data_IF_955702594751
#
_entry.id   IF_955702594751
#
_cell.length_a   1.000
_cell.length_b   1.000
_cell.length_c   1.000
_cell.angle_alpha   90.00
_cell.angle_beta   90.00
_cell.angle_gamma   90.00
#
_symmetry.space_group_name_H-M   'P 1'
#
loop_
_entity.id
_entity.type
_entity.pdbx_description
1 polymer ?
#
# COMPACT_ATOMS: atom_id res chain seq x y z
N UNK A 1 -6.96 3.27 20.82
CA UNK A 1 -6.61 2.32 20.25
C UNK A 1 -5.82 2.69 18.79
N UNK A 2 -4.72 2.15 18.19
CA UNK A 2 -4.10 3.31 17.05
C UNK A 2 -4.46 2.66 15.56
N UNK A 3 -4.44 3.02 14.73
CA UNK A 3 -5.18 2.97 13.33
C UNK A 3 -4.89 1.29 13.11
N UNK A 4 -3.06 0.97 13.26
CA UNK A 4 -2.78 -0.07 13.01
C UNK A 4 -3.26 -1.46 13.00
N UNK A 5 -3.41 -1.37 14.72
CA UNK A 5 -3.86 -2.34 15.25
C UNK A 5 -5.63 -2.96 14.58
N UNK A 6 -6.09 -1.93 14.21
CA UNK A 6 -7.80 -2.09 13.71
C UNK A 6 -7.39 -2.53 11.83
N UNK A 7 -6.21 -2.06 11.22
CA UNK A 7 -6.10 -2.91 10.32
C UNK A 7 -5.20 -4.19 10.29
N UNK A 8 -4.48 -4.40 11.24
CA UNK A 8 -4.25 -5.88 11.19
C UNK A 8 -5.09 -6.94 11.41
N UNK A 9 -6.73 -6.36 11.92
CA UNK A 9 -7.71 -7.39 12.59
C UNK A 9 -8.39 -7.45 11.57
N UNK A 10 -8.31 -6.37 10.27
CA UNK A 10 -8.98 -6.56 8.76
C UNK A 10 -8.03 -7.46 8.31
N UNK A 11 -6.74 -7.08 7.45
CA UNK A 11 -6.23 -8.03 6.92
C UNK A 11 -5.95 -9.56 7.38
N UNK A 12 -6.02 -9.83 8.89
CA UNK A 12 -5.86 -11.01 9.34
C UNK A 12 -7.46 -11.69 9.24
N UNK A 13 -8.30 -10.93 8.92
CA UNK A 13 -9.98 -11.64 8.16
C UNK A 13 -9.85 -11.55 7.08
N UNK A 14 -9.26 -11.54 6.00
CA UNK A 14 -9.01 -11.53 4.55
C UNK A 14 -7.75 -12.34 4.18
N UNK A 15 -7.27 -13.10 5.18
CA UNK A 15 -6.42 -14.33 4.94
C UNK A 15 -5.37 -14.16 4.12
N UNK A 16 -4.72 -13.28 3.97
CA UNK A 16 -3.70 -13.03 2.65
C UNK A 16 -2.88 -13.84 3.66
N UNK A 17 -2.43 -15.13 2.10
CA UNK A 17 -1.52 -16.09 2.01
C UNK A 17 -0.05 -15.09 1.70
N UNK A 18 0.68 -15.85 2.68
CA UNK A 18 2.40 -15.50 2.08
C UNK A 18 2.72 -15.67 0.71
N UNK A 19 3.67 -15.02 -0.11
CA UNK A 19 4.34 -14.43 -1.10
C UNK A 19 2.96 -14.15 -2.05
N UNK A 20 1.52 -13.45 -1.83
CA UNK A 20 0.58 -13.08 -2.31
C UNK A 20 0.82 -11.84 -3.21
N UNK A 21 0.49 -11.54 -4.24
CA UNK A 21 0.54 -9.92 -4.99
C UNK A 21 -0.88 -9.66 -4.71
N UNK A 22 -0.77 -8.18 -3.93
CA UNK A 22 -1.79 -7.55 -3.72
C UNK A 22 -1.76 -6.11 -4.60
N UNK A 23 -2.93 -5.80 -5.20
CA UNK A 23 -3.73 -4.40 -5.42
C UNK A 23 -4.28 -3.90 -4.20
N UNK A 24 -4.11 -2.42 -3.69
CA UNK A 24 -4.62 -1.48 -2.72
C UNK A 24 -5.14 -0.41 -3.94
N UNK A 25 -6.74 0.01 -3.35
CA UNK A 25 -7.13 1.24 -4.22
C UNK A 25 -7.18 2.15 -2.80
N UNK A 26 -6.86 3.38 -2.71
CA UNK A 26 -6.97 4.18 -2.26
C UNK A 26 -5.97 4.34 -0.56
N UNK A 27 -4.79 4.02 -0.91
CA UNK A 27 -3.75 4.14 -0.22
C UNK A 27 -3.32 4.87 0.65
N UNK A 28 -3.64 6.35 0.25
CA UNK A 28 -3.18 7.68 1.03
C UNK A 28 -1.80 7.73 1.13
N UNK A 29 -1.64 7.85 2.60
CA UNK A 29 -0.24 7.85 3.37
C UNK A 29 0.41 6.19 3.33
N UNK A 30 -0.28 5.27 3.29
CA UNK A 30 0.51 4.13 3.11
C UNK A 30 -0.07 3.21 4.14
N UNK A 31 -1.03 3.46 5.49
CA UNK A 31 -0.98 2.77 6.66
C UNK A 31 -1.89 1.52 6.86
N UNK A 32 -2.36 1.14 5.62
CA UNK A 32 -3.10 -0.11 5.34
C UNK A 32 -1.73 -1.44 4.39
N UNK A 33 -1.39 -0.34 3.54
CA UNK A 33 -0.40 -0.60 2.67
C UNK A 33 0.98 -0.91 3.46
N UNK A 34 1.57 -0.38 4.55
CA UNK A 34 2.22 -1.54 5.60
C UNK A 34 2.38 -2.89 6.07
N UNK A 35 0.48 -2.72 6.68
CA UNK A 35 0.13 -3.67 7.17
C UNK A 35 -0.16 -5.04 5.83
N UNK A 36 -0.74 -4.57 4.55
CA UNK A 36 -0.17 -5.89 3.84
C UNK A 36 1.13 -6.03 3.05
N UNK A 37 1.79 -4.87 3.11
CA UNK A 37 3.65 -5.66 2.74
C UNK A 37 3.73 -6.48 4.08
N UNK A 38 3.47 -6.16 5.45
CA UNK A 38 3.62 -7.58 6.37
C UNK A 38 3.20 -8.81 6.01
N UNK A 39 1.81 -8.77 6.14
CA UNK A 39 1.33 -9.92 5.98
C UNK A 39 1.26 -10.72 4.25
N UNK A 40 1.44 -10.26 3.09
CA UNK A 40 2.08 -11.04 2.14
C UNK A 40 3.93 -11.28 2.75
N UNK A 41 4.50 -11.02 3.27
CA UNK A 41 5.97 -11.93 3.66
C UNK A 41 7.12 -11.27 2.29
N UNK A 42 8.20 -11.84 2.75
CA UNK A 42 9.27 -11.14 2.08
C UNK A 42 8.87 -11.79 0.18
N UNK A 43 8.91 -12.59 0.47
CA UNK A 43 8.40 -12.82 -1.32
C UNK A 43 6.90 -12.22 -2.07
N UNK A 44 6.35 -11.64 -1.16
CA UNK A 44 4.99 -10.95 -1.45
C UNK A 44 5.44 -9.45 -2.15
N UNK A 45 4.07 -8.99 -2.44
CA UNK A 45 4.01 -7.78 -3.32
C UNK A 45 2.87 -7.12 -2.98
N UNK A 46 2.81 -5.92 -2.90
CA UNK A 46 1.64 -4.90 -3.11
C UNK A 46 1.91 -3.71 -3.81
N UNK A 47 1.01 -3.77 -4.83
CA UNK A 47 0.59 -2.32 -5.45
C UNK A 47 -0.29 -1.46 -5.08
N UNK A 48 -0.07 -0.19 -4.49
CA UNK A 48 -0.88 0.41 -3.93
C UNK A 48 -0.80 2.33 -4.93
N UNK A 49 -1.93 2.26 -5.18
CA UNK A 49 -2.97 3.30 -5.87
C UNK A 49 -3.72 4.28 -5.14
N UNK A 50 -3.18 5.58 -5.45
CA UNK A 50 -4.07 6.49 -4.92
C UNK A 50 -3.52 7.98 -6.32
N UNK A 51 -4.74 8.80 -6.70
CA UNK A 51 -5.08 9.70 -7.49
C UNK A 51 -4.75 11.29 -6.59
N UNK A 52 -4.84 11.10 -5.26
CA UNK A 52 -4.35 12.20 -5.04
C UNK A 52 -3.00 13.17 -5.15
N UNK A 53 -2.77 14.39 -5.31
CA UNK A 53 -2.03 14.93 -5.39
C UNK A 53 -0.40 14.53 -4.27
N UNK A 54 0.71 14.41 -4.91
CA UNK A 54 2.12 13.93 -3.96
C UNK A 54 2.22 14.72 -2.70
N UNK A 55 1.75 16.22 -2.95
CA UNK A 55 1.61 17.60 -1.97
C UNK A 55 0.49 17.46 -1.31
N UNK A 56 -0.62 16.62 -1.47
CA UNK A 56 -1.39 16.57 -0.40
C UNK A 56 -0.86 16.11 1.00
N UNK A 57 -1.97 16.81 2.16
CA UNK A 57 -1.51 16.54 3.06
C UNK A 57 -0.67 17.04 4.28
N UNK A 58 -0.95 17.06 5.56
CA UNK A 58 -0.27 17.96 6.36
C UNK A 58 -0.48 17.21 7.77
N UNK A 59 1.12 16.77 8.46
CA UNK A 59 2.34 17.67 8.30
C UNK A 59 3.14 17.33 7.53
N UNK A 60 2.70 16.26 7.14
CA UNK A 60 3.48 15.04 6.40
C UNK A 60 2.30 15.06 4.52
N UNK A 61 3.15 15.35 3.60
CA UNK A 61 2.44 14.87 2.54
C UNK A 61 2.13 13.84 2.17
N UNK A 62 1.26 12.99 0.94
CA UNK A 62 1.22 11.66 0.42
C UNK A 62 2.32 11.42 0.48
N UNK A 63 3.72 12.16 -0.73
CA UNK A 63 4.39 11.54 -1.25
C UNK A 63 5.80 11.62 0.43
N UNK A 64 5.56 12.03 1.00
CA UNK A 64 6.51 12.24 2.37
C UNK A 64 6.74 10.93 2.81
N UNK A 65 5.42 10.81 3.08
CA UNK A 65 4.82 9.81 4.31
C UNK A 65 5.12 8.31 3.69
N UNK A 66 5.03 8.30 1.76
CA UNK A 66 5.10 7.09 1.31
C UNK A 66 6.22 6.70 0.92
N UNK A 67 7.31 7.77 0.60
CA UNK A 67 8.56 8.03 0.77
C UNK A 67 9.48 7.40 2.19
N UNK A 68 9.60 8.17 3.09
CA UNK A 68 9.42 7.37 4.48
C UNK A 68 9.32 5.51 4.28
N UNK A 69 7.74 5.24 4.00
CA UNK A 69 7.70 3.69 4.11
C UNK A 69 8.57 2.74 3.16
N UNK A 70 8.85 3.76 1.69
CA UNK A 70 9.98 3.09 0.93
C UNK A 70 11.49 3.04 1.22
N UNK A 71 11.68 3.67 2.41
CA UNK A 71 12.82 3.81 2.93
C UNK A 71 12.80 3.04 4.50
N UNK A 72 11.82 1.77 4.78
CA UNK A 72 12.09 1.06 5.49
C UNK A 72 12.53 -0.62 4.86
N UNK A 73 12.50 -1.01 5.70
CA UNK A 73 12.93 -2.89 5.19
C UNK A 73 11.11 -3.56 4.53
N UNK A 74 10.37 -2.64 4.47
CA UNK A 74 8.88 -3.42 4.30
C UNK A 74 8.86 -2.96 2.68
N UNK A 75 9.15 -1.66 2.75
CA UNK A 75 9.54 -1.03 1.56
C UNK A 75 10.07 -1.68 0.25
N UNK A 76 10.81 -2.57 0.06
CA UNK A 76 10.69 -3.60 -0.68
C UNK A 76 10.00 -4.65 -1.52
N UNK A 77 9.06 -4.69 -0.95
CA UNK A 77 7.29 -5.29 -1.23
C UNK A 77 6.48 -4.61 -1.68
N UNK A 78 6.68 -3.21 -1.74
CA UNK A 78 5.58 -2.01 -2.31
C UNK A 78 6.28 -1.14 -2.63
N UNK A 79 4.86 -0.90 -3.83
CA UNK A 79 4.86 -0.10 -5.28
C UNK A 79 3.80 1.11 -4.90
N UNK A 80 3.88 2.48 -5.27
CA UNK A 80 3.12 2.92 -5.34
C UNK A 80 3.17 3.72 -6.33
N UNK A 81 2.04 4.01 -6.42
CA UNK A 81 1.68 5.24 -7.87
C UNK A 81 0.39 6.33 -7.55
N UNK A 82 0.83 7.19 -8.29
CA UNK A 82 -0.05 8.76 -8.15
C UNK A 82 -1.14 8.83 -9.28
N UNK A 83 -2.16 7.14 -9.21
CA UNK A 83 -2.99 7.66 -10.34
C UNK A 83 -4.19 6.64 -10.21
N UNK A 84 -5.24 7.34 -11.04
CA UNK A 84 -6.47 6.62 -10.60
C UNK A 84 -6.71 5.26 -10.81
N UNK A 85 -7.37 4.31 -10.43
CA UNK A 85 -7.25 2.94 -10.46
C UNK A 85 -8.20 2.50 -11.97
N UNK A 86 -9.05 3.26 -12.46
CA UNK A 86 -9.70 3.07 -13.89
C UNK A 86 -8.26 2.93 -14.96
N UNK A 87 -7.72 4.09 -14.60
CA UNK A 87 -6.21 3.80 -15.84
C UNK A 87 -5.57 3.36 -15.34
N UNK A 88 -5.13 2.65 -14.57
CA UNK A 88 -3.46 1.43 -14.21
C UNK A 88 -4.46 0.39 -14.54
N UNK A 89 -5.72 0.22 -13.82
CA UNK A 89 -6.35 -1.24 -14.54
C UNK A 89 -6.94 -1.26 -16.33
N UNK A 90 -6.94 -0.11 -16.78
CA UNK A 90 -6.94 -0.06 -17.86
C UNK A 90 -5.35 -0.72 -19.07
N UNK A 91 -4.57 -0.30 -18.36
CA UNK A 91 -3.26 -1.04 -19.02
C UNK A 91 -2.95 -1.74 -18.17
N UNK A 92 -3.58 -2.66 -17.48
CA UNK A 92 -2.58 -4.00 -16.53
C UNK A 92 -3.29 -4.84 -17.36
N UNK A 93 -1.98 -5.61 -17.51
CA UNK A 93 -2.10 -6.98 -18.22
C UNK A 93 -2.03 -8.41 -17.33
N UNK A 94 -1.99 -8.21 -15.69
CA UNK A 94 -1.80 -9.41 -14.98
C UNK A 94 -0.35 -9.84 -14.95
N UNK A 95 -0.05 -10.37 -13.45
CA UNK A 95 0.94 -11.35 -14.03
C UNK A 95 0.44 -12.22 -15.23
#
# INVERSE_FOLDING_TARGET
MSQLAHRQELIAYWDIQLGSRVLEIGCGQGDTTVALADAVGEDGSVVALDPGSPDYGSPETLAQSQAHILSTPLGARITFHFISPILYLSTYTGP
#
